data_IF_509904507797
#
_entry.id   IF_509904507797
#
_cell.length_a   1.000
_cell.length_b   1.000
_cell.length_c   1.000
_cell.angle_alpha   90.00
_cell.angle_beta   90.00
_cell.angle_gamma   90.00
#
_symmetry.space_group_name_H-M   'P 1'
#
loop_
_entity.id
_entity.type
_entity.pdbx_description
1 polymer ?
#
# COMPACT_ATOMS: atom_id res chain seq x y z
N UNK A 1 7.80 20.97 16.62
CA UNK A 1 6.97 21.01 14.98
C UNK A 1 8.34 21.04 13.95
N UNK A 2 8.50 22.41 13.87
CA UNK A 2 9.91 22.83 13.18
C UNK A 2 11.13 22.60 12.80
N UNK A 3 11.50 22.19 13.59
CA UNK A 3 12.85 21.34 14.22
C UNK A 3 13.34 19.43 13.38
N UNK A 4 11.89 19.06 13.08
CA UNK A 4 11.47 17.72 12.29
C UNK A 4 11.65 17.96 11.10
N UNK A 5 10.52 18.67 10.67
CA UNK A 5 10.12 19.31 9.47
C UNK A 5 11.58 19.75 8.46
N UNK A 6 12.53 20.71 9.69
CA UNK A 6 13.93 20.77 9.07
C UNK A 6 14.71 19.99 8.77
N UNK A 7 14.81 18.66 9.99
CA UNK A 7 15.20 17.44 9.77
C UNK A 7 15.25 16.56 8.68
N UNK A 8 14.03 16.57 8.35
CA UNK A 8 13.33 16.17 7.05
C UNK A 8 13.64 16.13 5.77
N UNK A 9 13.87 17.96 5.60
CA UNK A 9 14.50 18.93 4.60
C UNK A 9 15.40 18.32 4.32
N UNK A 10 16.30 18.35 5.43
CA UNK A 10 17.83 18.27 5.19
C UNK A 10 18.20 16.58 4.99
N UNK A 11 17.14 15.67 5.17
CA UNK A 11 17.57 14.22 4.78
C UNK A 11 17.22 14.50 3.25
N UNK A 12 16.19 15.01 3.06
CA UNK A 12 15.38 14.54 1.65
C UNK A 12 17.01 15.40 0.86
N UNK A 13 17.43 16.72 1.00
CA UNK A 13 18.68 17.15 0.53
C UNK A 13 19.58 16.41 0.28
N UNK A 14 20.24 15.79 1.41
CA UNK A 14 21.19 14.67 1.41
C UNK A 14 20.99 13.59 0.70
N UNK A 15 19.61 13.12 0.25
CA UNK A 15 19.32 12.06 -0.41
C UNK A 15 20.14 12.19 -1.98
N UNK A 16 19.53 13.79 -2.45
CA UNK A 16 19.93 14.22 -3.34
C UNK A 16 21.06 14.49 -3.77
N UNK A 17 22.46 15.23 -3.18
CA UNK A 17 23.34 14.91 -3.22
C UNK A 17 23.92 13.89 -2.87
N UNK A 18 23.84 12.70 -2.87
CA UNK A 18 24.22 11.57 -2.32
C UNK A 18 24.42 10.78 -3.73
N UNK A 19 23.12 11.09 -4.42
CA UNK A 19 22.69 11.25 -6.19
C UNK A 19 23.44 11.58 -7.26
N UNK A 20 23.34 12.57 -6.78
CA UNK A 20 24.20 13.80 -7.60
C UNK A 20 25.45 13.31 -7.32
N UNK A 21 26.09 13.29 -6.59
CA UNK A 21 27.64 12.62 -6.35
C UNK A 21 27.94 11.80 -7.29
N UNK A 22 26.92 10.79 -7.11
CA UNK A 22 27.13 8.94 -7.37
C UNK A 22 27.35 8.92 -9.40
N UNK A 23 26.16 10.06 -9.81
CA UNK A 23 25.43 9.88 -11.14
C UNK A 23 26.66 10.81 -11.84
N UNK A 24 27.48 12.20 -11.19
CA UNK A 24 27.68 13.61 -11.66
C UNK A 24 27.38 14.28 -12.28
N UNK A 25 25.83 14.45 -11.77
CA UNK A 25 24.63 14.95 -12.55
C UNK A 25 23.66 15.99 -11.77
N UNK A 26 23.20 17.30 -12.39
CA UNK A 26 22.44 17.70 -11.28
C UNK A 26 21.35 17.00 -11.36
N UNK A 27 20.27 17.17 -10.33
CA UNK A 27 19.31 16.70 -10.36
C UNK A 27 18.11 17.87 -9.75
N UNK A 28 16.86 17.79 -10.34
CA UNK A 28 15.73 18.84 -10.30
C UNK A 28 15.16 18.59 -8.41
N UNK A 29 15.36 19.84 -8.10
CA UNK A 29 14.62 19.57 -6.92
C UNK A 29 12.77 19.93 -7.33
N UNK A 30 12.20 19.13 -6.35
CA UNK A 30 10.87 19.25 -5.91
C UNK A 30 10.19 19.91 -4.56
N UNK A 31 9.53 20.31 -4.08
CA UNK A 31 8.74 20.94 -3.44
C UNK A 31 8.53 20.17 -2.22
N UNK A 32 8.98 20.53 -0.81
CA UNK A 32 8.50 19.22 0.15
C UNK A 32 7.39 20.21 0.59
N UNK A 33 6.39 19.01 0.85
CA UNK A 33 5.43 19.57 1.29
C UNK A 33 4.55 18.51 2.67
N UNK A 34 4.38 19.31 3.62
CA UNK A 34 4.22 18.93 5.00
C UNK A 34 2.32 19.10 5.18
N UNK A 35 1.61 18.13 5.15
CA UNK A 35 0.60 17.74 5.09
C UNK A 35 -0.28 17.64 6.41
N UNK A 36 -1.44 18.00 6.99
CA UNK A 36 -2.24 18.26 8.07
C UNK A 36 -3.28 16.90 7.59
N UNK A 37 -3.54 16.82 6.35
CA UNK A 37 -4.59 15.70 5.88
C UNK A 37 -4.00 14.41 5.65
N UNK A 38 -2.61 13.94 5.63
CA UNK A 38 -2.26 12.92 5.48
C UNK A 38 -2.12 12.04 6.78
N UNK A 39 -3.18 10.55 6.65
CA UNK A 39 -3.00 10.33 8.39
C UNK A 39 -2.59 8.66 8.08
N UNK A 40 -2.55 8.20 6.87
CA UNK A 40 -2.80 6.83 6.70
C UNK A 40 -1.07 6.42 6.12
N UNK A 41 -0.68 7.34 5.09
CA UNK A 41 0.70 7.06 4.53
C UNK A 41 1.54 8.22 5.06
N UNK A 42 2.70 7.75 5.48
CA UNK A 42 4.10 8.53 5.71
C UNK A 42 3.75 9.59 4.96
N UNK A 43 4.02 9.60 3.62
CA UNK A 43 5.11 10.02 2.22
C UNK A 43 4.10 9.52 1.64
N UNK A 44 4.29 10.59 0.08
CA UNK A 44 3.89 9.95 -1.06
C UNK A 44 4.95 11.34 -2.09
N UNK A 45 5.92 10.62 -3.16
CA UNK A 45 6.23 11.37 -4.61
C UNK A 45 5.20 11.36 -4.82
N UNK A 46 4.73 12.57 -5.64
CA UNK A 46 3.86 13.19 -6.40
C UNK A 46 4.44 13.32 -8.25
N UNK A 47 4.02 12.76 -9.54
CA UNK A 47 4.36 12.96 -10.77
C UNK A 47 3.47 13.51 -11.66
N UNK A 48 3.65 14.10 -12.75
CA UNK A 48 3.07 14.81 -13.97
C UNK A 48 4.06 13.65 -15.35
N UNK A 49 2.75 13.33 -15.97
CA UNK A 49 3.36 13.19 -17.51
C UNK A 49 3.02 14.61 -18.18
N UNK A 50 4.50 15.38 -18.94
CA UNK A 50 4.19 15.65 -20.04
C UNK A 50 3.85 15.05 -21.41
N UNK A 51 2.41 16.05 -21.79
CA UNK A 51 1.71 15.50 -22.50
C UNK A 51 2.68 15.52 -24.48
N UNK A 52 3.20 16.73 -23.66
CA UNK A 52 3.63 16.89 -25.62
C UNK A 52 5.47 15.78 -25.60
N UNK A 53 5.31 15.48 -24.75
CA UNK A 53 7.15 14.40 -24.95
C UNK A 53 7.19 12.98 -24.15
N UNK A 54 5.52 13.47 -23.57
CA UNK A 54 5.37 11.82 -22.81
C UNK A 54 6.29 11.28 -21.28
N UNK A 55 7.33 12.25 -21.10
CA UNK A 55 8.18 12.36 -20.37
C UNK A 55 7.55 12.33 -19.08
N UNK A 56 7.77 11.55 -17.83
CA UNK A 56 6.78 11.54 -16.48
C UNK A 56 8.15 12.20 -15.64
N UNK A 57 7.86 13.45 -14.76
CA UNK A 57 8.53 14.09 -14.03
C UNK A 57 8.06 14.19 -12.50
N UNK A 58 8.75 14.35 -11.79
CA UNK A 58 8.33 14.44 -10.17
C UNK A 58 7.89 15.73 -9.95
N UNK A 59 6.76 15.70 -9.04
CA UNK A 59 6.51 17.28 -9.15
C UNK A 59 6.70 17.51 -7.31
N UNK A 60 6.44 16.81 -6.70
CA UNK A 60 6.26 17.03 -4.94
C UNK A 60 6.48 16.08 -4.06
N UNK A 61 7.31 16.46 -3.14
CA UNK A 61 7.52 15.32 -2.23
C UNK A 61 6.57 15.16 -0.78
N UNK A 62 5.30 14.65 -0.07
CA UNK A 62 4.43 15.00 0.56
C UNK A 62 4.74 14.11 2.10
N UNK A 63 4.94 14.60 2.80
CA UNK A 63 5.01 14.19 4.23
C UNK A 63 4.27 14.80 5.07
N UNK A 64 3.81 13.54 5.70
CA UNK A 64 2.75 13.59 6.97
C UNK A 64 3.07 14.06 8.08
N UNK A 65 2.57 15.18 8.56
CA UNK A 65 2.44 15.92 9.92
C UNK A 65 2.10 15.25 11.04
N UNK A 66 1.11 14.12 11.00
CA UNK A 66 0.64 13.57 11.39
C UNK A 66 1.05 12.59 12.20
N UNK A 67 1.91 11.60 11.14
CA UNK A 67 2.42 10.45 12.06
C UNK A 67 4.24 11.19 11.95
N UNK A 68 4.36 11.98 11.14
CA UNK A 68 6.04 12.49 11.53
C UNK A 68 5.90 12.63 13.90
N UNK A 69 4.43 13.35 13.76
CA UNK A 69 4.60 13.83 15.24
C UNK A 69 4.61 12.61 16.34
N UNK A 70 4.25 11.65 15.94
CA UNK A 70 4.34 10.23 16.38
C UNK A 70 4.96 9.29 16.45
N UNK A 71 6.08 9.29 15.09
CA UNK A 71 7.46 8.64 14.73
C UNK A 71 8.43 9.33 14.72
N UNK A 72 8.89 10.38 15.21
CA UNK A 72 9.76 11.80 14.87
C UNK A 72 11.00 10.99 14.42
N UNK A 73 11.33 10.16 15.28
CA UNK A 73 13.27 9.78 14.87
C UNK A 73 12.58 8.57 13.37
N UNK A 74 12.14 7.37 13.41
CA UNK A 74 11.95 6.54 12.72
C UNK A 74 11.18 7.16 11.23
N UNK A 75 10.72 7.72 10.98
CA UNK A 75 10.07 9.05 10.60
C UNK A 75 11.10 9.93 9.84
N UNK A 76 11.81 10.80 9.80
CA UNK A 76 13.02 11.10 9.59
C UNK A 76 13.98 10.88 9.10
N UNK A 77 14.35 9.38 9.86
CA UNK A 77 15.71 8.39 9.38
C UNK A 77 14.93 7.97 7.69
N UNK A 78 13.63 7.54 7.82
CA UNK A 78 13.08 6.79 6.77
C UNK A 78 12.76 7.80 5.50
N UNK A 79 11.61 8.08 5.94
CA UNK A 79 9.91 8.41 5.17
C UNK A 79 10.87 9.91 4.07
N UNK A 80 11.63 10.89 4.42
CA UNK A 80 11.75 11.89 3.45
C UNK A 80 13.04 11.08 2.27
N UNK A 81 13.84 10.18 2.58
CA UNK A 81 15.12 9.80 1.88
C UNK A 81 13.88 8.58 0.91
N UNK A 82 13.33 7.77 1.29
CA UNK A 82 12.37 7.23 0.86
C UNK A 82 11.86 7.70 -0.42
N UNK A 83 11.13 8.88 -0.11
CA UNK A 83 10.29 9.56 -1.34
C UNK A 83 11.28 10.48 -1.78
N UNK A 84 12.61 10.91 -1.66
CA UNK A 84 13.81 11.29 -2.77
C UNK A 84 13.91 10.51 -3.61
N UNK A 85 14.34 9.04 -2.92
CA UNK A 85 14.47 8.51 -3.85
C UNK A 85 13.69 7.83 -5.28
N UNK A 86 12.43 8.05 -4.83
CA UNK A 86 11.40 8.18 -5.50
C UNK A 86 11.40 9.23 -7.24
N UNK A 87 11.54 10.45 -6.45
CA UNK A 87 11.85 11.98 -7.32
C UNK A 87 13.08 11.20 -8.38
N UNK A 88 14.24 10.96 -7.52
CA UNK A 88 15.51 10.99 -7.73
C UNK A 88 15.45 9.62 -9.24
N UNK A 89 14.84 8.77 -8.83
CA UNK A 89 14.66 7.40 -9.92
C UNK A 89 14.41 8.11 -11.03
N UNK A 90 12.96 8.44 -10.94
CA UNK A 90 12.40 9.21 -12.12
C UNK A 90 13.08 10.39 -13.01
N UNK A 91 13.78 11.26 -12.48
CA UNK A 91 14.96 12.54 -12.73
C UNK A 91 15.51 11.85 -13.53
N UNK A 92 16.07 10.59 -13.31
CA UNK A 92 17.44 10.11 -13.96
C UNK A 92 16.80 9.02 -14.89
N UNK A 93 15.89 8.28 -14.78
CA UNK A 93 15.56 6.86 -15.80
C UNK A 93 13.92 6.87 -15.81
N UNK A 94 13.43 8.20 -15.79
CA UNK A 94 12.36 8.39 -16.56
C UNK A 94 11.30 7.26 -16.27
N UNK A 95 10.02 6.63 -16.58
CA UNK A 95 9.48 5.24 -16.28
C UNK A 95 9.69 4.39 -15.33
N UNK A 96 10.85 3.58 -16.08
CA UNK A 96 12.12 2.80 -15.71
C UNK A 96 12.04 3.47 -13.94
N UNK A 97 12.10 4.37 -13.68
CA UNK A 97 12.61 5.14 -12.31
C UNK A 97 11.50 4.80 -11.04
N UNK A 98 10.49 4.84 -11.62
CA UNK A 98 9.08 5.01 -11.05
C UNK A 98 8.57 3.49 -10.42
N UNK A 99 7.99 3.54 -9.31
CA UNK A 99 7.83 2.70 -8.21
C UNK A 99 8.99 1.94 -7.58
N UNK A 100 8.90 0.68 -7.08
CA UNK A 100 10.20 0.17 -6.30
C UNK A 100 10.66 -0.57 -7.06
N UNK A 101 11.14 -0.50 -8.23
CA UNK A 101 12.15 -1.71 -9.36
C UNK A 101 13.35 -1.38 -8.90
N UNK A 102 14.45 -2.00 -10.08
CA UNK A 102 15.60 -2.02 -9.60
C UNK A 102 16.39 -0.71 -9.79
N UNK A 103 15.68 0.35 -10.36
CA UNK A 103 16.63 1.66 -11.19
C UNK A 103 16.02 2.15 -9.25
N UNK A 104 14.74 1.85 -8.81
CA UNK A 104 14.68 2.42 -6.83
C UNK A 104 15.18 1.81 -6.37
N UNK A 105 16.46 0.91 -6.25
CA UNK A 105 16.94 0.30 -4.97
C UNK A 105 17.75 0.97 -4.94
N UNK A 106 18.27 0.91 -6.56
CA UNK A 106 20.19 1.51 -6.86
C UNK A 106 20.21 2.45 -6.12
N UNK A 107 19.22 3.43 -6.11
CA UNK A 107 19.08 4.84 -5.47
C UNK A 107 19.13 4.69 -4.01
N UNK A 108 18.44 3.54 -3.19
CA UNK A 108 18.02 3.40 -2.23
C UNK A 108 19.62 2.98 -1.54
N UNK A 109 19.54 2.13 -1.71
CA UNK A 109 21.54 1.77 -1.61
C UNK A 109 22.52 2.70 -1.91
N UNK A 110 22.62 3.69 -2.94
CA UNK A 110 23.58 5.03 -3.02
C UNK A 110 23.24 5.99 -1.62
N UNK A 111 21.89 5.99 -1.50
CA UNK A 111 21.08 6.95 0.00
C UNK A 111 21.66 6.46 1.24
N UNK A 112 22.16 5.30 1.37
CA UNK A 112 22.18 4.52 2.54
C UNK A 112 20.98 4.01 2.98
N UNK A 113 20.02 3.76 2.59
CA UNK A 113 18.45 3.18 3.03
C UNK A 113 18.25 2.35 2.39
N UNK A 114 17.53 1.41 3.59
CA UNK A 114 17.19 -0.30 3.52
C UNK A 114 15.84 0.56 2.39
N UNK A 115 15.47 -0.78 1.12
CA UNK A 115 14.86 -0.43 0.33
C UNK A 115 13.41 -1.46 1.11
N UNK A 116 13.28 -1.55 2.36
CA UNK A 116 11.97 -2.08 2.79
C UNK A 116 10.30 -1.02 2.72
N UNK A 117 9.70 -1.72 2.09
CA UNK A 117 8.26 -0.88 1.44
C UNK A 117 7.46 -0.86 2.61
N UNK A 118 7.68 -1.50 3.84
CA UNK A 118 6.33 -1.52 5.01
C UNK A 118 7.26 -1.48 6.20
N UNK A 119 6.91 -0.40 6.84
CA UNK A 119 6.93 -0.02 8.42
C UNK A 119 6.14 0.04 9.44
N UNK A 120 6.13 -0.24 10.48
CA UNK A 120 4.33 -0.20 11.09
C UNK A 120 4.80 1.20 12.13
N UNK A 121 5.02 2.22 11.73
CA UNK A 121 4.58 3.31 11.80
C UNK A 121 3.50 3.85 12.01
N UNK A 122 3.24 4.19 13.69
CA UNK A 122 1.76 4.61 14.11
C UNK A 122 1.17 5.87 13.51
N UNK A 123 0.01 5.01 12.89
CA UNK A 123 -1.01 5.93 12.05
C UNK A 123 -1.63 6.99 13.22
N UNK A 124 -2.00 8.40 12.61
CA UNK A 124 -3.18 9.21 13.47
C UNK A 124 -3.97 8.30 13.91
N UNK A 125 -5.23 7.86 14.48
CA UNK A 125 -6.36 7.81 14.45
C UNK A 125 -7.18 8.12 13.30
N UNK A 126 -7.86 7.54 13.04
CA UNK A 126 -8.58 7.60 11.78
C UNK A 126 -9.95 8.02 12.86
N UNK A 127 -10.72 9.22 13.31
CA UNK A 127 -11.55 9.29 13.82
C UNK A 127 -12.50 8.15 13.45
N UNK A 128 -13.20 7.27 14.52
CA UNK A 128 -14.41 6.14 13.75
C UNK A 128 -15.31 7.29 13.58
N UNK A 129 -15.56 7.18 12.42
CA UNK A 129 -16.88 8.15 12.14
C UNK A 129 -18.16 8.09 12.41
N UNK A 130 -18.40 8.72 12.77
CA UNK A 130 -19.90 8.92 13.48
C UNK A 130 -20.73 8.41 11.93
N UNK A 131 -21.64 7.07 12.34
CA UNK A 131 -22.37 6.98 10.74
C UNK A 131 -23.99 7.40 11.02
N UNK A 132 -24.07 7.36 10.00
CA UNK A 132 -25.14 8.59 10.09
C UNK A 132 -26.27 7.48 8.86
N UNK A 133 -27.40 6.68 10.26
CA UNK A 133 -28.47 5.84 9.63
C UNK A 133 -29.41 6.08 7.99
N UNK A 134 -29.27 5.74 7.02
CA UNK A 134 -30.37 6.14 6.13
C UNK A 134 -30.92 4.88 5.75
N UNK A 135 -32.33 4.96 5.37
CA UNK A 135 -33.32 4.35 4.53
C UNK A 135 -33.59 4.51 3.19
N UNK A 136 -32.94 3.51 2.38
CA UNK A 136 -33.12 4.24 1.28
C UNK A 136 -34.53 4.01 0.14
N UNK A 137 -35.25 4.13 -1.06
CA UNK A 137 -36.63 4.62 -1.54
C UNK A 137 -37.00 3.00 -1.60
N UNK A 138 -36.54 2.25 -1.24
CA UNK A 138 -36.89 0.43 -1.31
C UNK A 138 -37.26 0.25 0.26
N UNK A 139 -36.41 0.71 0.97
CA UNK A 139 -36.77 0.52 2.28
C UNK A 139 -35.51 0.02 3.15
N UNK A 140 -34.56 -0.34 2.22
CA UNK A 140 -33.22 -0.82 2.58
C UNK A 140 -31.63 -0.04 3.47
N UNK A 141 -31.84 -0.77 4.77
CA UNK A 141 -30.43 0.15 5.58
C UNK A 141 -29.47 0.93 5.06
N UNK A 142 -28.62 1.46 5.43
CA UNK A 142 -27.58 2.26 5.07
C UNK A 142 -27.18 3.03 6.07
N UNK A 143 -25.81 2.53 6.40
CA UNK A 143 -25.06 3.25 7.16
C UNK A 143 -23.72 4.11 5.77
N UNK A 144 -23.84 5.35 6.51
CA UNK A 144 -23.22 6.41 5.61
C UNK A 144 -22.53 7.11 6.97
N UNK A 145 -21.09 7.23 5.81
CA UNK A 145 -19.80 8.38 7.14
C UNK A 145 -20.40 9.59 6.97
N UNK A 146 -19.83 10.58 7.48
CA UNK A 146 -20.16 11.79 7.41
C UNK A 146 -20.12 12.35 5.98
N UNK A 147 -18.70 11.89 5.67
CA UNK A 147 -18.66 13.17 3.98
C UNK A 147 -19.43 12.47 3.56
N UNK A 148 -20.58 11.48 3.16
CA UNK A 148 -21.69 11.34 2.47
C UNK A 148 -22.91 12.28 2.89
N UNK A 149 -22.90 11.92 4.03
CA UNK A 149 -24.18 12.35 4.61
C UNK A 149 -24.17 14.35 4.90
N UNK A 150 -22.79 14.82 4.67
CA UNK A 150 -23.08 16.15 4.63
C UNK A 150 -22.85 16.27 3.56
N UNK A 151 -23.14 15.63 2.12
CA UNK A 151 -23.17 16.29 0.90
C UNK A 151 -24.57 15.70 0.60
N UNK A 152 -25.08 14.81 1.05
CA UNK A 152 -26.46 14.90 1.18
C UNK A 152 -27.79 15.52 1.13
N UNK A 153 -27.18 16.26 2.91
CA UNK A 153 -27.89 16.87 3.67
C UNK A 153 -27.65 18.63 3.16
N UNK A 154 -26.46 18.76 2.69
CA UNK A 154 -25.64 20.54 3.07
C UNK A 154 -25.95 20.59 1.04
N UNK A 155 -25.99 19.80 0.11
CA UNK A 155 -25.45 20.05 -1.05
C UNK A 155 -26.49 18.72 -1.58
N UNK A 156 -27.77 18.36 -1.29
CA UNK A 156 -28.53 17.96 -2.15
C UNK A 156 -28.41 16.53 -2.82
N UNK A 157 -27.24 16.45 -2.70
CA UNK A 157 -26.37 14.56 -3.58
C UNK A 157 -27.09 13.55 -3.04
N UNK A 158 -27.62 12.74 -4.50
CA UNK A 158 -28.58 11.90 -4.20
C UNK A 158 -26.99 10.66 -4.85
N UNK A 159 -27.38 9.28 -4.32
CA UNK A 159 -26.55 8.24 -4.30
C UNK A 159 -27.08 6.76 -4.63
N UNK A 160 -27.17 5.95 -5.56
CA UNK A 160 -27.51 4.99 -6.14
C UNK A 160 -27.28 3.74 -4.85
N UNK A 161 -28.14 3.03 -4.68
CA UNK A 161 -27.63 1.19 -4.07
C UNK A 161 -27.71 0.56 -4.99
N UNK A 162 -27.12 -0.31 -5.54
CA UNK A 162 -27.32 -1.50 -6.80
C UNK A 162 -28.31 -2.61 -6.09
N UNK A 163 -29.28 -2.76 -6.63
CA UNK A 163 -30.55 -3.77 -6.44
C UNK A 163 -32.00 -2.65 -5.12
N UNK A 164 -31.01 -1.82 -4.65
CA UNK A 164 -31.76 -1.42 -3.52
C UNK A 164 -31.92 0.29 -3.52
N UNK A 165 -31.95 0.78 -4.89
CA UNK A 165 -32.71 1.80 -4.70
C UNK A 165 -32.40 3.00 -4.42
N UNK A 166 -32.37 4.38 -3.87
CA UNK A 166 -31.63 5.48 -4.08
C UNK A 166 -31.41 6.16 -2.67
N UNK A 167 -30.68 6.80 -2.47
CA UNK A 167 -30.60 7.83 -0.67
C UNK A 167 -30.53 8.97 -1.16
N UNK A 168 -32.17 9.67 -0.96
CA UNK A 168 -31.47 11.65 -1.01
C UNK A 168 -31.85 11.86 0.40
N UNK A 169 -32.12 13.39 0.30
CA UNK A 169 -31.59 13.69 2.04
C UNK A 169 -33.26 13.49 2.64
N UNK A 170 -34.01 13.19 2.26
CA UNK A 170 -35.32 12.32 3.06
C UNK A 170 -35.17 11.35 3.41
N UNK A 171 -34.31 10.34 2.88
CA UNK A 171 -33.86 8.74 3.23
C UNK A 171 -33.23 9.00 4.72
N UNK A 172 -32.82 10.21 5.39
CA UNK A 172 -32.02 10.06 6.34
C UNK A 172 -32.97 9.70 7.46
N UNK A 173 -32.59 8.71 8.48
CA UNK A 173 -33.27 8.32 9.57
C UNK A 173 -32.19 8.56 10.88
N UNK A 174 -32.34 9.13 11.72
CA UNK A 174 -32.08 9.60 13.21
C UNK A 174 -32.34 8.66 14.05
N UNK A 175 -31.81 7.26 14.13
CA UNK A 175 -32.05 7.34 15.90
C UNK A 175 -31.41 7.66 16.91
N UNK A 176 -32.20 7.93 17.99
CA UNK A 176 -32.06 8.84 19.11
C UNK A 176 -30.58 8.66 19.58
N UNK A 177 -29.57 8.10 19.18
CA UNK A 177 -28.44 7.81 19.30
C UNK A 177 -27.31 7.51 17.81
N UNK A 178 -26.45 8.48 17.61
CA UNK A 178 -25.46 7.74 16.69
C UNK A 178 -24.34 6.91 17.14
N UNK A 179 -24.42 5.72 16.62
CA UNK A 179 -23.78 4.07 16.87
C UNK A 179 -22.40 4.46 16.56
N UNK A 180 -21.53 4.77 18.11
CA UNK A 180 -20.02 5.41 17.90
C UNK A 180 -19.77 3.57 17.72
N UNK A 181 -19.01 3.57 16.84
CA UNK A 181 -18.25 2.22 16.73
C UNK A 181 -16.74 3.01 17.58
N UNK A 182 -16.45 1.69 18.32
CA UNK A 182 -15.50 1.07 19.01
C UNK A 182 -14.15 1.36 18.16
N UNK A 183 -12.95 2.13 18.09
CA UNK A 183 -12.04 1.86 17.70
C UNK A 183 -11.68 0.74 17.37
N UNK A 184 -11.79 0.08 16.00
CA UNK A 184 -11.39 -1.38 15.64
C UNK A 184 -9.71 -1.26 15.89
N UNK A 185 -9.16 -1.64 17.26
CA UNK A 185 -7.97 -1.73 17.13
C UNK A 185 -7.67 -2.65 16.36
N UNK A 186 -6.16 -2.48 15.48
CA UNK A 186 -5.94 -3.29 14.25
C UNK A 186 -6.06 -4.84 15.44
N UNK A 187 -6.43 -5.78 14.55
CA UNK A 187 -6.76 -6.98 15.26
C UNK A 187 -5.26 -7.56 15.31
N UNK A 188 -5.20 -7.84 16.44
CA UNK A 188 -3.78 -8.73 17.06
C UNK A 188 -3.34 -9.57 15.78
N UNK A 189 -2.04 -9.56 15.22
CA UNK A 189 -1.54 -9.82 14.08
C UNK A 189 -1.99 -11.40 14.59
N UNK A 190 -2.46 -11.91 12.98
CA UNK A 190 -3.19 -13.42 12.95
C UNK A 190 -2.16 -13.96 13.36
N UNK A 191 -2.34 -15.32 14.27
CA UNK A 191 -1.01 -16.46 14.84
C UNK A 191 -0.36 -16.42 14.07
N UNK A 192 1.17 -16.27 14.07
CA UNK A 192 2.31 -17.22 13.42
C UNK A 192 2.22 -16.95 11.99
N UNK A 193 2.87 -16.44 10.84
CA UNK A 193 2.35 -16.57 9.44
C UNK A 193 2.38 -18.16 8.82
N UNK A 194 1.07 -18.48 9.01
CA UNK A 194 0.91 -19.47 7.88
C UNK A 194 1.92 -20.03 7.13
N UNK A 195 2.50 -20.58 6.16
CA UNK A 195 3.36 -20.72 5.78
C UNK A 195 3.02 -20.53 4.16
N UNK A 196 3.74 -19.12 3.73
CA UNK A 196 3.29 -18.82 2.54
C UNK A 196 2.94 -20.05 0.89
N UNK A 197 1.55 -19.73 -0.17
CA UNK A 197 1.89 -21.02 -0.64
C UNK A 197 3.29 -21.21 -1.59
N UNK A 198 3.98 -20.57 -2.02
CA UNK A 198 5.40 -20.86 -2.42
C UNK A 198 6.12 -21.93 -1.03
N UNK A 199 5.98 -21.26 0.01
CA UNK A 199 6.76 -22.16 1.09
C UNK A 199 6.35 -24.44 1.24
N UNK A 200 4.83 -23.69 1.75
CA UNK A 200 4.26 -24.92 1.28
C UNK A 200 4.50 -25.69 0.08
N UNK A 201 4.58 -25.15 -0.86
CA UNK A 201 4.65 -25.80 -2.66
C UNK A 201 5.97 -26.24 -2.22
N UNK A 202 7.48 -25.63 -1.63
CA UNK A 202 8.54 -26.32 -1.76
C UNK A 202 8.20 -27.57 -0.81
N UNK A 203 7.68 -27.38 0.37
CA UNK A 203 7.77 -28.61 1.25
C UNK A 203 6.78 -29.76 0.80
N UNK A 204 6.01 -29.77 -0.23
CA UNK A 204 5.68 -30.64 -0.91
C UNK A 204 6.09 -31.44 -1.86
N UNK A 205 6.72 -30.33 -2.62
CA UNK A 205 7.79 -31.32 -3.79
C UNK A 205 9.07 -32.00 -2.79
N UNK A 206 9.55 -31.29 -2.09
CA UNK A 206 10.65 -32.32 -1.45
C UNK A 206 9.85 -32.99 -0.57
N UNK A 207 8.61 -33.55 -0.43
CA UNK A 207 8.00 -34.86 0.24
C UNK A 207 7.81 -35.60 -1.46
N UNK A 208 7.44 -35.30 -2.47
CA UNK A 208 7.32 -36.11 -3.35
C UNK A 208 8.76 -36.44 -3.98
N UNK A 209 9.93 -36.08 -3.87
CA UNK A 209 10.87 -35.87 -3.97
C UNK A 209 11.49 -37.28 -3.05
N UNK A 210 11.54 -37.33 -1.96
CA UNK A 210 11.47 -38.24 -0.65
C UNK A 210 10.81 -39.21 -1.10
N UNK A 211 10.02 -39.47 -1.93
CA UNK A 211 9.30 -40.79 -2.00
C UNK A 211 9.31 -41.47 -3.50
N UNK A 212 10.29 -40.99 -4.27
CA UNK A 212 11.12 -41.06 -5.07
C UNK A 212 10.17 -40.80 -6.83
N UNK A 213 9.52 -39.79 -6.39
CA UNK A 213 8.21 -39.40 -7.99
C UNK A 213 9.74 -38.13 -8.72
N UNK A 214 9.17 -38.32 -9.83
CA UNK A 214 9.43 -36.87 -10.68
C UNK A 214 8.19 -35.93 -11.21
N UNK A 215 9.07 -34.85 -11.00
CA UNK A 215 7.83 -33.97 -11.45
C UNK A 215 7.43 -34.22 -12.59
N UNK A 216 7.58 -34.99 -13.49
CA UNK A 216 6.39 -35.15 -14.56
C UNK A 216 5.78 -36.23 -14.14
N UNK A 217 6.02 -37.24 -13.17
CA UNK A 217 4.84 -38.32 -13.09
C UNK A 217 3.86 -37.73 -12.12
N UNK A 218 4.58 -36.52 -11.09
CA UNK A 218 3.32 -36.23 -10.29
C UNK A 218 2.71 -34.89 -11.57
N UNK A 219 2.91 -34.57 -12.23
CA UNK A 219 2.50 -33.53 -13.46
C UNK A 219 1.34 -34.30 -13.57
N UNK A 220 1.61 -35.61 -14.21
CA UNK A 220 0.88 -36.75 -14.76
C UNK A 220 0.13 -37.49 -14.38
N UNK A 221 -0.11 -37.22 -12.84
CA UNK A 221 -1.05 -38.02 -11.98
C UNK A 221 -2.02 -36.97 -11.63
N UNK A 222 -3.48 -36.69 -11.86
CA UNK A 222 -4.09 -36.11 -11.45
C UNK A 222 -4.69 -35.83 -9.61
N UNK A 223 -4.66 -37.19 -9.03
CA UNK A 223 -4.73 -37.09 -7.68
C UNK A 223 -3.37 -37.15 -6.91
N UNK A 224 -2.17 -37.23 -7.61
CA UNK A 224 -0.87 -36.14 -6.73
C UNK A 224 -1.22 -35.15 -6.95
N UNK A 225 -1.54 -33.98 -7.89
CA UNK A 225 -1.80 -32.54 -8.29
C UNK A 225 -2.96 -32.10 -7.29
N UNK A 226 -3.78 -33.05 -6.91
CA UNK A 226 -5.25 -32.44 -6.23
C UNK A 226 -4.24 -32.37 -4.59
N UNK A 227 -3.54 -33.48 -4.60
CA UNK A 227 -3.20 -33.71 -2.89
C UNK A 227 -2.58 -32.34 -2.80
N UNK A 228 -1.46 -32.25 -3.59
CA UNK A 228 -0.70 -30.88 -3.68
C UNK A 228 -1.41 -29.57 -3.60
N UNK A 229 -2.58 -29.69 -4.17
CA UNK A 229 -3.17 -28.16 -4.11
C UNK A 229 -3.76 -28.41 -3.36
N UNK A 230 -4.73 -29.30 -2.19
CA UNK A 230 -5.16 -29.05 -0.54
C UNK A 230 -4.05 -28.92 -0.06
N UNK A 231 -2.84 -29.74 0.32
CA UNK A 231 -1.93 -29.15 0.94
C UNK A 231 -1.11 -27.67 0.91
N UNK A 232 -1.32 -27.22 -0.36
CA UNK A 232 -0.63 -25.42 -0.53
C UNK A 232 -2.24 -24.65 -0.24
N UNK A 233 -3.26 -25.39 -0.61
CA UNK A 233 -4.58 -23.81 -0.31
C UNK A 233 -4.49 -23.89 -1.62
N UNK A 234 -4.57 -24.31 -3.28
CA UNK A 234 -4.87 -23.67 -4.23
C UNK A 234 -6.05 -24.28 -5.10
N UNK A 235 -6.32 -23.86 -6.24
CA UNK A 235 -6.69 -25.27 -7.53
C UNK A 235 -5.48 -25.90 -8.20
N UNK A 236 -6.20 -26.88 -8.63
CA UNK A 236 -5.20 -28.22 -9.12
C UNK A 236 -4.24 -27.17 -10.22
N UNK A 237 -4.95 -26.62 -10.81
CA UNK A 237 -4.20 -25.82 -11.96
C UNK A 237 -3.22 -24.48 -11.63
N UNK A 238 -3.35 -24.08 -10.59
CA UNK A 238 -2.24 -23.04 -9.37
C UNK A 238 -1.07 -23.97 -9.49
N UNK A 239 -1.75 -25.12 -8.43
CA UNK A 239 -0.67 -26.42 -7.66
C UNK A 239 0.35 -26.74 -8.99
N UNK A 240 0.21 -26.91 -10.11
CA UNK A 240 0.67 -27.52 -11.03
C UNK A 240 1.40 -26.03 -11.48
N UNK A 241 1.33 -25.11 -11.32
CA UNK A 241 2.53 -23.51 -11.82
C UNK A 241 3.11 -24.04 -10.97
N UNK A 242 2.79 -24.04 -9.36
CA UNK A 242 3.32 -23.94 -8.17
C UNK A 242 4.78 -25.37 -8.09
N UNK A 243 4.29 -26.51 -8.47
CA UNK A 243 5.19 -28.11 -8.33
C UNK A 243 6.17 -27.16 -9.57
N UNK A 244 5.67 -26.82 -10.64
CA UNK A 244 6.75 -26.61 -11.78
C UNK A 244 7.83 -25.12 -11.01
N UNK A 245 7.77 -24.47 -10.78
CA UNK A 245 8.27 -23.06 -10.58
C UNK A 245 9.41 -23.15 -9.22
N UNK A 246 8.33 -24.82 -8.09
CA UNK A 246 9.19 -24.85 -7.21
C UNK A 246 10.30 -25.78 -6.60
N UNK A 247 9.92 -26.88 -8.16
CA UNK A 247 10.53 -28.10 -7.71
C UNK A 247 12.51 -28.15 -7.41
N UNK A 248 12.85 -27.22 -8.03
CA UNK A 248 14.47 -27.20 -7.82
C UNK A 248 14.39 -26.61 -6.36
N UNK A 249 13.92 -25.85 -5.73
CA UNK A 249 13.56 -25.32 -4.80
C UNK A 249 13.73 -26.15 -3.32
N UNK A 250 13.23 -27.34 -3.44
CA UNK A 250 13.03 -28.05 -2.84
C UNK A 250 13.74 -29.52 -2.50
#
# INVERSE_FOLDING_TARGET
MNALQKACRIKVEESFRAAEAHYNTTIKRVPIVFSNQQKKTAGTASYIRCFATGKIEGTQIKLANSILRLNPEEFVARTPGHEAAHIIAVELFGENGRGHGRRWQEIMAIIGQDAKRCHNMKTAPTRSGELFRYITTTGYEVMLKRGRHSKIQMKGATYLVRGEGKITKECFAPESTPLKIKEVTKAKAPAAPTASKAAKAITVCGAYKKMGYTLQQVLGNATLVEKAAQAIGTTAVQARKFLKGKWDQS
#
